data_IF_139910923308
#
_entry.id   IF_139910923308
#
_cell.length_a   1.000
_cell.length_b   1.000
_cell.length_c   1.000
_cell.angle_alpha   90.00
_cell.angle_beta   90.00
_cell.angle_gamma   90.00
#
_symmetry.space_group_name_H-M   'P 1'
#
loop_
_entity.id
_entity.type
_entity.pdbx_description
1 polymer ?
#
# COMPACT_ATOMS: atom_id res chain seq x y z
N UNK A 1 -1.17 -14.84 -3.73
CA UNK A 1 -0.75 -14.39 -2.47
C UNK A 1 -1.72 -13.11 -1.92
N UNK A 2 -2.03 -13.47 -0.58
CA UNK A 2 -3.14 -12.58 0.12
C UNK A 2 -2.58 -11.92 1.57
N UNK A 3 -2.92 -11.62 1.99
CA UNK A 3 -2.70 -10.89 3.55
C UNK A 3 -2.03 -9.61 3.39
N UNK A 4 -1.46 -9.06 4.34
CA UNK A 4 -0.98 -7.84 4.96
C UNK A 4 0.52 -7.91 4.61
N UNK A 5 1.00 -6.79 3.15
CA UNK A 5 1.92 -6.85 2.56
C UNK A 5 3.23 -6.46 3.46
N UNK A 6 4.09 -6.95 4.02
CA UNK A 6 5.79 -6.52 4.04
C UNK A 6 7.19 -6.83 3.44
N UNK A 7 7.46 -5.82 3.51
CA UNK A 7 8.83 -5.92 2.59
C UNK A 7 10.02 -5.83 3.48
N UNK A 8 11.09 -6.10 3.97
CA UNK A 8 12.19 -6.01 4.82
C UNK A 8 13.12 -5.20 4.04
N UNK A 9 13.14 -5.22 2.96
CA UNK A 9 14.55 -4.65 1.69
C UNK A 9 13.63 -3.29 1.13
N UNK A 10 12.45 -3.08 1.43
CA UNK A 10 12.15 -1.68 0.93
C UNK A 10 12.03 -0.67 1.29
N UNK A 11 12.72 0.27 0.25
CA UNK A 11 13.09 1.63 0.85
C UNK A 11 12.18 2.83 1.07
N UNK A 12 12.06 3.61 1.68
CA UNK A 12 11.05 4.57 1.80
C UNK A 12 11.17 5.90 1.07
N UNK A 13 12.66 5.90 0.70
CA UNK A 13 13.18 7.39 0.06
C UNK A 13 13.53 6.20 -1.56
N UNK A 14 13.14 5.18 -2.05
CA UNK A 14 13.57 4.68 -3.18
C UNK A 14 12.21 4.56 -3.86
N UNK A 15 10.84 5.62 -3.81
CA UNK A 15 9.69 5.90 -4.26
C UNK A 15 9.89 5.48 -6.19
N UNK A 16 8.88 4.72 -6.39
CA UNK A 16 9.37 4.84 -7.91
C UNK A 16 8.11 4.12 -8.51
N UNK A 17 6.76 3.84 -7.94
CA UNK A 17 5.36 3.14 -8.09
C UNK A 17 4.43 4.54 -8.08
N UNK A 18 3.57 4.89 -8.48
CA UNK A 18 2.72 5.53 -8.31
C UNK A 18 1.07 4.89 -7.77
N UNK A 19 0.37 4.74 -7.06
CA UNK A 19 -0.77 3.99 -6.40
C UNK A 19 -1.85 4.52 -5.75
N UNK A 20 -2.95 4.28 -5.59
CA UNK A 20 -4.22 4.89 -4.64
C UNK A 20 -4.52 4.35 -3.85
N UNK A 21 -4.21 4.99 -2.14
CA UNK A 21 -4.89 4.19 -1.49
C UNK A 21 -6.42 4.75 -1.27
N UNK A 22 -7.47 3.85 -1.59
CA UNK A 22 -8.45 4.25 -1.13
C UNK A 22 -8.93 3.03 0.09
N UNK A 23 -8.45 2.80 1.55
CA UNK A 23 -8.63 2.48 2.94
C UNK A 23 -7.88 2.20 3.63
N UNK A 24 -7.75 1.79 4.84
CA UNK A 24 -7.41 1.18 5.92
C UNK A 24 -7.96 0.18 6.79
N UNK A 25 -7.29 -0.60 7.58
CA UNK A 25 -7.94 -1.25 8.49
C UNK A 25 -6.61 -2.08 9.43
N UNK A 26 -7.03 -2.70 10.18
CA UNK A 26 -6.41 -3.32 11.24
C UNK A 26 -6.88 -5.03 11.29
N UNK A 27 -6.29 -6.00 11.00
CA UNK A 27 -6.35 -7.55 10.64
C UNK A 27 -5.30 -8.28 11.35
N UNK A 28 -5.88 -8.91 12.72
CA UNK A 28 -5.39 -10.29 13.53
C UNK A 28 -4.08 -9.20 14.33
N UNK A 29 -4.18 -7.69 14.69
CA UNK A 29 -3.57 -6.78 15.24
C UNK A 29 -2.23 -6.16 14.17
N UNK A 30 -2.46 -6.49 12.77
CA UNK A 30 -1.59 -5.58 11.41
C UNK A 30 -2.41 -4.78 11.31
N UNK A 31 -1.74 -3.75 11.28
CA UNK A 31 -2.44 -2.23 10.56
C UNK A 31 -2.05 -2.21 9.33
N UNK A 32 -2.82 -1.92 7.88
CA UNK A 32 -2.69 -2.11 6.51
C UNK A 32 -3.41 -0.80 5.89
N UNK A 33 -2.77 -0.33 4.71
CA UNK A 33 -3.57 0.31 3.80
C UNK A 33 -3.96 -0.83 2.53
N UNK A 34 -5.42 -0.13 2.23
CA UNK A 34 -5.65 -0.81 0.92
C UNK A 34 -5.37 -0.20 -0.57
N UNK A 35 -4.57 -0.71 -1.05
CA UNK A 35 -3.74 -0.26 -2.58
C UNK A 35 -4.95 -0.62 -3.35
N UNK A 36 -5.24 -0.06 -4.28
CA UNK A 36 -5.45 0.18 -5.95
C UNK A 36 -4.33 0.35 -6.60
N UNK A 37 -4.01 -0.96 -7.44
CA UNK A 37 -2.86 -1.12 -8.28
C UNK A 37 -3.57 -0.92 -9.67
N UNK A 38 -2.59 -0.73 -10.17
CA UNK A 38 -2.83 -0.61 -11.95
C UNK A 38 -1.65 -1.66 -12.97
N UNK A 39 -1.55 -2.82 -12.39
CA UNK A 39 -1.26 -4.11 -13.19
C UNK A 39 -2.14 -4.95 -13.35
N UNK A 40 -3.89 -4.75 -13.65
CA UNK A 40 -4.70 -5.11 -13.99
C UNK A 40 -5.81 -6.22 -12.74
N UNK A 41 -6.63 -6.85 -13.02
CA UNK A 41 -7.31 -7.06 -11.48
C UNK A 41 -6.91 -8.95 -11.43
N UNK A 42 -5.84 -9.34 -12.58
CA UNK A 42 -5.46 -10.62 -12.69
C UNK A 42 -3.94 -10.41 -11.75
N UNK A 43 -3.56 -9.08 -11.23
CA UNK A 43 -2.45 -9.22 -9.84
C UNK A 43 -3.19 -9.10 -8.34
N UNK A 44 -2.31 -9.62 -7.52
CA UNK A 44 -3.05 -9.51 -5.82
C UNK A 44 -4.20 -9.93 -6.09
N UNK A 45 -5.10 -8.98 -4.95
CA UNK A 45 -6.26 -9.65 -4.74
C UNK A 45 -7.26 -8.69 -5.70
N UNK A 46 -7.82 -8.90 -6.86
CA UNK A 46 -8.52 -8.15 -7.81
C UNK A 46 -7.77 -6.83 -8.24
N UNK A 47 -7.00 -6.79 -8.08
CA UNK A 47 -6.30 -5.49 -8.98
C UNK A 47 -5.47 -4.74 -7.55
N UNK A 48 -6.16 -5.51 -5.88
CA UNK A 48 -5.65 -4.69 -5.17
C UNK A 48 -4.32 -5.38 -4.10
N UNK A 49 -3.93 -5.12 -2.70
CA UNK A 49 -3.35 -5.31 -1.90
C UNK A 49 -3.26 -4.59 -0.91
N UNK A 50 -2.99 -5.25 0.32
CA UNK A 50 -3.05 -4.75 1.82
C UNK A 50 -1.20 -4.35 1.85
N UNK A 51 -1.06 -2.95 2.26
CA UNK A 51 0.06 -2.79 2.52
C UNK A 51 0.10 -2.25 3.77
N UNK A 52 1.10 -3.13 4.58
CA UNK A 52 1.47 -2.40 6.23
C UNK A 52 1.46 -1.19 6.37
N UNK A 53 0.63 -0.78 7.69
CA UNK A 53 0.90 0.52 8.09
C UNK A 53 1.26 0.83 9.32
N UNK A 54 1.52 1.64 9.86
CA UNK A 54 1.87 1.92 11.38
C UNK A 54 3.18 1.47 11.54
N UNK A 55 4.03 1.30 10.50
CA UNK A 55 5.38 0.39 10.88
C UNK A 55 6.40 1.96 9.95
N UNK A 56 6.91 2.34 10.43
CA UNK A 56 7.95 3.46 10.51
C UNK A 56 7.85 3.98 8.73
N UNK A 57 6.64 4.23 7.92
CA UNK A 57 6.06 5.14 6.80
C UNK A 57 6.66 3.62 5.52
N UNK A 58 6.46 2.43 5.99
CA UNK A 58 6.89 1.67 5.53
C UNK A 58 7.16 2.20 3.70
N UNK A 59 7.83 1.31 2.91
CA UNK A 59 7.73 1.85 1.37
C UNK A 59 7.88 3.32 1.07
N UNK A 60 7.39 4.17 2.03
CA UNK A 60 7.43 5.56 1.67
C UNK A 60 5.66 5.52 1.24
N UNK A 61 4.91 4.95 1.65
CA UNK A 61 3.68 4.92 0.93
C UNK A 61 2.98 6.50 2.00
N UNK A 62 3.43 7.02 2.62
CA UNK A 62 2.92 7.99 3.21
C UNK A 62 4.05 9.58 2.60
N UNK A 63 5.16 9.42 1.59
CA UNK A 63 5.99 10.02 1.77
C UNK A 63 5.44 11.43 0.95
N UNK A 64 4.79 10.86 -0.57
CA UNK A 64 4.50 12.02 -1.89
C UNK A 64 2.58 11.36 -2.37
N UNK A 65 1.88 11.76 -0.87
CA UNK A 65 0.53 11.44 -1.02
C UNK A 65 0.09 12.73 -1.71
N UNK A 66 -0.98 12.84 -2.17
CA UNK A 66 -1.99 13.89 -2.76
C UNK A 66 -3.74 13.15 -3.22
N UNK A 67 -4.25 14.58 -3.07
CA UNK A 67 -5.71 14.35 -3.43
C UNK A 67 -6.07 15.55 -4.53
N UNK A 68 -6.86 15.56 -5.60
CA UNK A 68 -7.10 16.42 -6.31
C UNK A 68 -8.40 17.37 -5.45
N UNK A 69 -8.34 18.45 -5.71
CA UNK A 69 -9.40 19.02 -5.59
C UNK A 69 -10.76 19.26 -6.73
N UNK A 70 -12.04 18.87 -6.53
CA UNK A 70 -13.18 19.04 -7.51
C UNK A 70 -13.94 20.51 -7.65
#
# INVERSE_FOLDING_TARGET
SSGVYYESKCNPQGINHAVLAVGYGTEGGSDYWIIKNSWGTGWGEAGYMKLTRNKSNHCGVAAQSCYPTV
#
